data_IF_221414708409
#
_entry.id   IF_221414708409
#
_cell.length_a   1.000
_cell.length_b   1.000
_cell.length_c   1.000
_cell.angle_alpha   90.00
_cell.angle_beta   90.00
_cell.angle_gamma   90.00
#
_symmetry.space_group_name_H-M   'P 1'
#
loop_
_entity.id
_entity.type
_entity.pdbx_description
1 polymer ?
#
# COMPACT_ATOMS: atom_id res chain seq x y z
N UNK A 1 -1.73 -17.43 -32.00
CA UNK A 1 -1.38 -17.08 -30.84
C UNK A 1 -0.16 -16.04 -31.00
N UNK A 2 -0.33 -15.00 -30.53
CA UNK A 2 0.73 -13.76 -30.67
C UNK A 2 1.57 -13.48 -29.53
N UNK A 3 2.74 -13.49 -30.16
CA UNK A 3 4.22 -13.43 -29.59
C UNK A 3 3.91 -12.52 -28.01
N UNK A 4 3.26 -12.30 -27.64
CA UNK A 4 2.95 -12.23 -26.18
C UNK A 4 2.38 -13.14 -24.75
N UNK A 5 1.44 -13.95 -25.63
CA UNK A 5 0.96 -15.39 -25.02
C UNK A 5 2.00 -16.17 -24.87
N UNK A 6 3.21 -15.71 -25.27
CA UNK A 6 4.32 -16.92 -25.61
C UNK A 6 5.21 -16.51 -24.10
N UNK A 7 5.33 -15.17 -23.91
CA UNK A 7 6.44 -14.54 -22.42
C UNK A 7 5.97 -15.17 -22.01
N UNK A 8 4.28 -15.09 -21.41
CA UNK A 8 3.92 -15.51 -20.29
C UNK A 8 3.74 -17.00 -19.69
N UNK A 9 3.55 -17.76 -21.22
CA UNK A 9 3.82 -19.12 -20.35
C UNK A 9 4.94 -20.01 -20.38
N UNK A 10 6.00 -19.45 -20.47
CA UNK A 10 7.64 -19.61 -20.38
C UNK A 10 8.16 -19.66 -18.63
N UNK A 11 7.31 -19.00 -18.38
CA UNK A 11 7.79 -18.07 -16.61
C UNK A 11 6.62 -18.87 -15.53
N UNK A 12 5.39 -19.57 -16.06
CA UNK A 12 4.43 -20.02 -15.62
C UNK A 12 3.69 -18.52 -14.59
N UNK A 13 3.68 -17.56 -15.06
CA UNK A 13 2.93 -16.60 -14.59
C UNK A 13 2.23 -15.99 -15.12
N UNK A 14 0.36 -15.85 -14.96
CA UNK A 14 -0.63 -15.86 -15.36
C UNK A 14 -0.91 -14.44 -15.33
N UNK A 15 -1.76 -13.99 -16.47
CA UNK A 15 -1.88 -12.54 -16.93
C UNK A 15 -2.63 -11.72 -15.96
N UNK A 16 -2.83 -11.88 -14.29
CA UNK A 16 -3.48 -11.63 -13.49
C UNK A 16 -2.64 -11.36 -12.53
N UNK A 17 -0.97 -11.37 -12.61
CA UNK A 17 -0.34 -11.46 -11.54
C UNK A 17 -0.03 -9.94 -11.44
N UNK A 18 -0.40 -9.42 -9.30
CA UNK A 18 0.05 -8.34 -8.90
C UNK A 18 1.26 -8.09 -8.70
N UNK A 19 1.99 -6.60 -9.06
CA UNK A 19 3.46 -6.58 -8.42
C UNK A 19 4.13 -7.49 -7.20
N UNK A 20 3.78 -7.66 -6.50
CA UNK A 20 3.90 -9.06 -5.57
C UNK A 20 4.29 -10.20 -6.50
N UNK A 21 3.43 -10.67 -7.48
CA UNK A 21 3.77 -12.00 -8.26
C UNK A 21 4.85 -11.80 -9.24
N UNK A 22 5.05 -10.73 -9.97
CA UNK A 22 6.20 -10.25 -10.49
C UNK A 22 7.13 -10.24 -9.88
N UNK A 23 7.53 -9.66 -8.91
CA UNK A 23 8.52 -9.28 -7.63
C UNK A 23 9.21 -10.58 -7.01
N UNK A 24 8.16 -11.81 -6.82
CA UNK A 24 8.32 -12.76 -6.49
C UNK A 24 8.87 -14.13 -7.56
N UNK A 25 8.30 -13.72 -8.63
CA UNK A 25 8.81 -14.37 -10.48
C UNK A 25 10.30 -14.21 -10.31
N UNK A 26 10.90 -12.86 -10.25
CA UNK A 26 11.77 -11.94 -10.12
C UNK A 26 13.01 -12.53 -9.42
N UNK A 27 12.51 -12.56 -8.23
CA UNK A 27 12.83 -13.12 -7.02
C UNK A 27 13.32 -14.56 -7.19
N UNK A 28 12.76 -15.31 -7.40
CA UNK A 28 12.91 -17.19 -7.57
C UNK A 28 13.48 -17.60 -9.41
N UNK A 29 13.55 -16.77 -10.06
CA UNK A 29 14.36 -16.61 -11.64
C UNK A 29 15.77 -16.60 -11.56
N UNK A 30 16.18 -15.54 -10.08
CA UNK A 30 17.45 -15.45 -9.74
C UNK A 30 18.09 -16.43 -8.86
N UNK A 31 17.31 -17.05 -8.19
CA UNK A 31 17.24 -18.34 -7.10
C UNK A 31 17.69 -19.50 -7.85
N UNK A 32 16.91 -19.49 -9.16
CA UNK A 32 17.28 -20.70 -10.44
C UNK A 32 19.11 -20.52 -10.62
N UNK A 33 18.83 -19.36 -11.08
CA UNK A 33 20.30 -19.08 -12.39
C UNK A 33 21.30 -18.62 -11.83
N UNK A 34 20.54 -17.81 -10.44
CA UNK A 34 21.96 -16.80 -9.90
C UNK A 34 22.32 -17.50 -8.26
N UNK A 35 22.39 -18.82 -8.18
CA UNK A 35 22.16 -18.90 -6.54
C UNK A 35 23.13 -18.24 -5.81
N UNK A 36 24.46 -18.30 -5.66
CA UNK A 36 25.31 -17.66 -5.01
C UNK A 36 24.73 -15.63 -4.90
N UNK A 37 24.06 -15.23 -5.65
CA UNK A 37 24.17 -13.58 -6.16
C UNK A 37 22.73 -13.84 -5.24
N UNK A 38 21.92 -14.77 -5.31
CA UNK A 38 20.33 -14.79 -4.38
C UNK A 38 20.81 -15.13 -2.92
N UNK A 39 21.58 -16.09 -2.31
CA UNK A 39 21.88 -16.32 -1.25
C UNK A 39 22.73 -14.59 -0.60
N UNK A 40 23.42 -14.31 -1.28
CA UNK A 40 24.52 -12.89 -0.77
C UNK A 40 23.10 -11.54 -0.56
N UNK A 41 22.22 -11.88 -1.70
CA UNK A 41 21.06 -10.09 -1.83
C UNK A 41 20.53 -10.86 -0.33
N UNK A 42 19.99 -11.76 -0.43
CA UNK A 42 18.89 -12.45 1.03
C UNK A 42 19.89 -12.04 2.33
N UNK A 43 20.77 -12.32 1.90
CA UNK A 43 21.73 -11.82 3.69
C UNK A 43 21.64 -10.77 3.91
N UNK A 44 22.28 -9.94 2.59
CA UNK A 44 21.86 -8.39 3.16
C UNK A 44 20.44 -7.85 3.14
N UNK A 45 19.83 -8.09 3.11
CA UNK A 45 18.75 -7.84 3.05
C UNK A 45 18.11 -7.98 4.57
N UNK A 46 18.60 -9.84 4.57
CA UNK A 46 18.09 -10.15 5.93
C UNK A 46 18.87 -9.05 7.01
N UNK A 47 20.25 -8.90 7.02
CA UNK A 47 21.22 -8.13 8.10
C UNK A 47 20.85 -6.99 7.89
N UNK A 48 19.87 -5.99 7.05
CA UNK A 48 19.20 -5.21 6.80
C UNK A 48 17.85 -4.48 7.35
N UNK A 49 17.40 -5.97 7.67
CA UNK A 49 16.00 -5.97 8.16
C UNK A 49 16.36 -5.99 9.64
N UNK A 50 16.96 -7.26 9.79
CA UNK A 50 17.71 -6.86 11.59
C UNK A 50 18.20 -5.67 12.16
N UNK A 51 19.03 -5.11 11.62
CA UNK A 51 19.69 -3.54 12.00
C UNK A 51 18.30 -2.70 12.26
N UNK A 52 17.40 -2.76 11.15
CA UNK A 52 16.08 -2.01 11.25
C UNK A 52 14.91 -2.16 12.74
N UNK A 53 15.03 -2.97 12.54
CA UNK A 53 14.82 -3.97 14.11
C UNK A 53 14.85 -3.72 14.99
N UNK A 54 16.45 -3.86 15.61
CA UNK A 54 17.18 -3.12 16.21
C UNK A 54 17.00 -1.97 16.29
N UNK A 55 17.41 -0.45 15.66
CA UNK A 55 17.44 0.49 15.78
C UNK A 55 15.69 0.98 15.68
N UNK A 56 14.45 0.52 15.80
CA UNK A 56 13.32 0.52 15.98
C UNK A 56 13.07 -0.06 17.37
N UNK A 57 14.03 -1.21 17.99
CA UNK A 57 13.47 -1.28 19.40
C UNK A 57 14.18 -0.62 20.47
N UNK A 58 15.61 0.08 20.01
CA UNK A 58 16.41 0.56 21.04
C UNK A 58 15.38 1.69 21.16
N UNK A 59 15.34 2.23 19.83
CA UNK A 59 14.04 3.57 19.69
C UNK A 59 13.22 3.58 20.77
N UNK A 60 12.12 2.25 20.94
CA UNK A 60 11.40 2.21 21.28
C UNK A 60 11.44 2.07 22.78
N UNK A 61 12.63 1.43 23.24
CA UNK A 61 13.18 1.03 24.85
C UNK A 61 13.74 2.54 25.24
N UNK A 62 14.30 3.45 24.41
CA UNK A 62 14.59 4.89 25.09
C UNK A 62 12.92 5.36 25.16
N UNK A 63 12.30 5.08 24.81
CA UNK A 63 10.76 6.22 24.83
C UNK A 63 10.22 5.14 25.85
N UNK A 64 10.14 4.18 26.39
CA UNK A 64 9.70 3.43 27.41
C UNK A 64 10.57 3.94 28.77
N UNK A 65 11.78 4.47 28.43
CA UNK A 65 12.49 4.67 29.72
C UNK A 65 12.24 6.44 29.99
N UNK A 66 12.03 6.96 28.68
CA UNK A 66 11.62 8.50 29.12
C UNK A 66 10.34 8.18 29.71
N UNK A 67 8.87 7.73 29.58
CA UNK A 67 7.78 7.54 29.95
C UNK A 67 7.85 6.97 31.64
N UNK A 68 8.51 5.76 31.78
CA UNK A 68 8.98 5.66 33.01
C UNK A 68 9.75 6.42 34.06
N UNK A 69 10.21 7.29 33.68
CA UNK A 69 11.04 8.41 34.32
C UNK A 69 10.16 9.49 34.51
N UNK A 70 9.36 9.81 33.34
CA UNK A 70 7.95 11.10 33.88
C UNK A 70 7.13 10.92 34.32
N UNK A 71 6.86 9.09 34.55
CA UNK A 71 6.14 8.98 35.31
C UNK A 71 6.33 8.75 37.46
N UNK A 72 7.34 8.98 37.51
CA UNK A 72 8.47 8.87 38.58
C UNK A 72 8.13 9.94 39.58
N UNK A 73 8.12 10.93 38.91
CA UNK A 73 8.20 12.46 39.20
C UNK A 73 6.78 13.07 39.60
N UNK A 74 5.70 12.12 39.68
CA UNK A 74 3.91 12.53 39.61
C UNK A 74 3.47 12.02 40.77
N UNK A 75 4.41 11.35 41.55
CA UNK A 75 3.60 10.93 42.68
C UNK A 75 4.20 10.97 44.34
N UNK A 76 3.52 11.66 44.58
CA UNK A 76 3.28 11.56 46.08
C UNK A 76 1.61 11.52 46.45
N UNK A 77 1.55 10.79 47.27
CA UNK A 77 0.82 10.35 48.41
C UNK A 77 -0.29 9.18 47.63
N UNK A 78 -0.57 7.85 47.65
CA UNK A 78 -0.66 6.79 48.33
C UNK A 78 -2.75 6.99 48.43
N UNK A 79 -3.31 5.67 47.87
CA UNK A 79 -4.08 4.72 48.49
C UNK A 79 -4.39 3.58 47.92
N UNK A 80 -4.49 2.43 48.89
CA UNK A 80 -4.89 1.17 48.35
C UNK A 80 -5.97 0.67 47.89
N UNK A 81 -5.80 -0.46 46.74
CA UNK A 81 -7.20 -0.94 46.88
C UNK A 81 -7.57 -1.38 45.41
N UNK A 82 -7.24 -2.38 44.87
CA UNK A 82 -7.91 -3.74 43.70
C UNK A 82 -7.06 -3.67 42.44
N UNK A 83 -6.62 -5.05 42.46
CA UNK A 83 -6.27 -5.25 41.05
C UNK A 83 -7.27 -5.46 39.99
N UNK A 84 -7.07 -4.15 39.28
CA UNK A 84 -8.36 -4.35 37.73
C UNK A 84 -7.56 -3.57 36.58
N UNK A 85 -6.78 -4.57 35.87
CA UNK A 85 -6.80 -4.29 34.64
C UNK A 85 -6.49 -3.14 33.66
N UNK A 86 -5.74 -2.44 34.40
CA UNK A 86 -4.85 -0.86 34.02
C UNK A 86 -3.75 -0.93 33.15
N UNK A 87 -2.84 -2.03 33.08
CA UNK A 87 -1.42 -2.38 32.48
C UNK A 87 -1.56 -2.36 30.97
N UNK A 88 -2.83 -1.96 29.95
CA UNK A 88 -2.68 -1.67 28.74
C UNK A 88 -1.99 -0.18 28.90
N UNK A 89 -0.80 -0.50 28.25
CA UNK A 89 -0.17 0.64 28.14
C UNK A 89 -0.74 1.53 27.17
N UNK A 90 -1.09 2.66 27.31
CA UNK A 90 -1.80 3.78 26.83
C UNK A 90 -1.25 4.26 25.41
N UNK A 91 -0.89 3.55 24.22
CA UNK A 91 -0.61 3.50 22.89
C UNK A 91 -1.29 4.77 22.18
N UNK A 92 -0.39 5.48 21.63
CA UNK A 92 -0.94 6.77 20.82
C UNK A 92 -1.65 6.15 19.49
N UNK A 93 -2.08 7.18 18.92
CA UNK A 93 -2.45 6.47 17.49
C UNK A 93 -1.43 6.35 16.56
N UNK A 94 -0.61 7.03 16.98
CA UNK A 94 0.69 6.61 15.79
C UNK A 94 1.18 5.35 16.38
N UNK A 95 1.53 5.14 17.52
CA UNK A 95 1.96 3.23 17.96
C UNK A 95 1.29 2.62 17.77
N UNK A 96 -0.19 2.73 17.81
CA UNK A 96 -1.11 2.03 16.61
C UNK A 96 -0.62 1.63 15.29
N UNK A 97 -0.85 2.51 14.56
CA UNK A 97 -0.63 2.97 12.96
C UNK A 97 0.95 1.94 12.87
N UNK A 98 1.71 2.58 13.42
CA UNK A 98 3.28 1.84 12.97
C UNK A 98 3.34 0.18 13.49
N UNK A 99 2.45 0.15 14.71
CA UNK A 99 2.15 -1.73 14.92
C UNK A 99 1.48 -2.30 14.20
N UNK A 100 0.40 -2.23 13.32
CA UNK A 100 -0.71 -2.24 12.48
C UNK A 100 0.27 -2.33 11.20
N UNK A 101 0.88 -1.08 10.83
CA UNK A 101 1.75 -1.29 9.61
C UNK A 101 2.48 -2.55 9.82
N UNK A 102 3.27 -3.14 10.69
CA UNK A 102 3.93 -4.08 11.13
C UNK A 102 3.25 -5.32 10.61
N UNK A 103 1.85 -5.21 11.27
CA UNK A 103 1.15 -6.37 10.94
C UNK A 103 0.95 -6.61 9.63
N UNK A 104 0.44 -5.53 9.16
CA UNK A 104 0.13 -5.38 7.37
C UNK A 104 1.28 -5.96 6.57
N UNK A 105 2.03 -5.51 7.23
CA UNK A 105 3.19 -6.36 6.13
C UNK A 105 3.71 -8.07 6.42
N UNK A 106 3.37 -8.62 7.42
CA UNK A 106 3.50 -9.48 7.48
C UNK A 106 1.84 -10.69 6.90
N UNK A 107 1.25 -9.63 6.68
CA UNK A 107 -0.02 -10.46 6.14
C UNK A 107 -0.77 -10.73 6.81
N UNK A 108 -1.01 -10.30 8.35
CA UNK A 108 -1.60 -10.70 9.48
C UNK A 108 -2.71 -9.02 9.32
N UNK A 109 -3.68 -9.46 8.38
CA UNK A 109 -4.66 -8.26 8.14
C UNK A 109 -5.20 -8.03 9.22
N UNK A 110 -5.98 -9.19 9.97
CA UNK A 110 -6.89 -8.77 11.12
C UNK A 110 -6.38 -8.12 12.43
N UNK A 111 -4.74 -8.30 12.88
CA UNK A 111 -4.25 -7.79 13.93
C UNK A 111 -4.36 -5.76 13.30
N UNK A 112 -3.24 -5.99 12.00
CA UNK A 112 -3.57 -4.73 11.45
C UNK A 112 -4.69 -4.23 11.66
N UNK A 113 -5.95 -4.68 11.10
CA UNK A 113 -7.18 -3.54 11.15
C UNK A 113 -7.42 -3.54 12.36
N UNK A 114 -7.35 -4.40 13.79
CA UNK A 114 -7.52 -3.81 15.22
C UNK A 114 -6.93 -2.79 15.69
N UNK A 115 -5.93 -2.76 15.09
CA UNK A 115 -4.71 -1.62 15.41
C UNK A 115 -5.32 -0.54 14.47
N UNK A 116 -5.15 -0.11 13.49
CA UNK A 116 -5.25 0.78 13.11
C UNK A 116 -6.88 1.62 13.20
N UNK A 117 -8.05 0.48 14.16
CA UNK A 117 -9.16 0.57 14.34
C UNK A 117 -8.90 1.98 15.63
N UNK A 118 -7.64 1.08 16.25
CA UNK A 118 -7.60 1.89 17.88
C UNK A 118 -6.96 3.25 17.69
N UNK A 119 -5.97 3.15 16.70
CA UNK A 119 -5.68 4.28 16.25
C UNK A 119 -7.04 5.39 15.84
N UNK A 120 -7.45 4.95 15.12
CA UNK A 120 -9.09 6.09 14.41
C UNK A 120 -10.25 6.44 15.96
N UNK A 121 -10.23 5.37 16.87
CA UNK A 121 -10.78 5.68 17.75
C UNK A 121 -9.90 7.01 18.65
N UNK A 122 -8.59 6.67 18.86
CA UNK A 122 -7.82 7.96 19.43
C UNK A 122 -7.75 9.39 19.10
N UNK A 123 -7.90 9.20 17.37
CA UNK A 123 -7.65 10.11 16.62
C UNK A 123 -8.15 9.89 15.41
N UNK A 124 -9.17 10.19 15.16
CA UNK A 124 -10.41 10.27 14.17
C UNK A 124 -10.39 11.12 13.13
N UNK A 125 -9.07 12.35 13.16
CA UNK A 125 -9.01 12.95 12.17
C UNK A 125 -7.53 12.48 11.16
N UNK A 126 -6.99 11.24 11.82
CA UNK A 126 -6.22 10.62 11.58
C UNK A 126 -6.01 10.07 10.14
N UNK A 127 -5.99 10.71 9.32
CA UNK A 127 -5.76 10.68 7.29
C UNK A 127 -5.34 9.10 7.47
N UNK A 128 -3.61 8.73 8.01
CA UNK A 128 -2.96 7.92 7.60
C UNK A 128 -3.69 6.60 8.28
N UNK A 129 -4.40 6.81 9.21
CA UNK A 129 -4.90 5.29 10.16
C UNK A 129 -6.17 4.61 8.85
N UNK A 130 -7.02 5.49 8.88
CA UNK A 130 -8.11 5.27 7.40
C UNK A 130 -7.42 4.52 6.28
N UNK A 131 -6.68 5.09 5.71
CA UNK A 131 -5.41 4.84 5.03
C UNK A 131 -5.46 3.40 4.63
N UNK A 132 -4.01 3.20 5.73
CA UNK A 132 -4.19 1.83 5.87
C UNK A 132 -4.92 0.50 5.98
N UNK A 133 -6.22 1.05 7.10
CA UNK A 133 -7.59 -0.10 7.64
C UNK A 133 -7.86 -0.43 6.30
N UNK A 134 -7.73 0.82 5.39
CA UNK A 134 -8.81 0.79 4.14
C UNK A 134 -7.81 -0.48 3.24
N UNK A 135 -6.70 -0.29 3.14
CA UNK A 135 -5.37 -1.36 2.64
C UNK A 135 -5.55 -2.63 2.98
N UNK A 136 -5.77 -2.92 4.29
CA UNK A 136 -5.85 -4.18 4.83
C UNK A 136 -7.41 -4.87 4.87
N UNK A 137 -8.32 -3.86 4.13
CA UNK A 137 -10.00 -4.37 4.02
C UNK A 137 -9.79 -4.71 2.82
N UNK A 138 -8.80 -4.01 1.67
CA UNK A 138 -8.96 -4.51 0.39
C UNK A 138 -8.04 -5.48 0.02
N UNK A 139 -7.01 -6.13 0.92
CA UNK A 139 -6.67 -7.33 0.86
C UNK A 139 -7.18 -8.38 1.60
N UNK A 140 -8.16 -8.45 2.25
CA UNK A 140 -9.29 -9.46 2.67
C UNK A 140 -10.49 -9.23 2.09
N UNK A 141 -10.05 -8.78 1.34
CA UNK A 141 -11.04 -8.52 -0.02
C UNK A 141 -12.81 -7.96 0.53
N UNK A 142 -12.77 -7.09 1.42
CA UNK A 142 -13.96 -6.45 2.04
C UNK A 142 -14.14 -5.34 1.74
N UNK A 143 -14.26 -5.23 0.01
CA UNK A 143 -14.53 -4.21 -0.45
C UNK A 143 -15.42 -2.81 -0.43
N UNK A 144 -16.42 -2.99 0.36
CA UNK A 144 -17.16 -1.83 1.10
C UNK A 144 -16.44 -0.87 1.92
N UNK A 145 -15.75 -2.36 3.34
CA UNK A 145 -15.19 -1.50 4.22
C UNK A 145 -13.99 -0.40 3.63
N UNK A 146 -13.14 -1.26 2.83
CA UNK A 146 -12.03 -0.32 2.28
C UNK A 146 -12.34 1.32 1.55
N UNK A 147 -13.96 0.77 1.08
CA UNK A 147 -13.65 2.07 0.34
C UNK A 147 -14.44 2.81 1.17
N UNK A 148 -15.18 2.85 2.09
CA UNK A 148 -15.58 3.68 3.20
C UNK A 148 -14.04 4.13 3.88
N UNK A 149 -13.49 3.50 3.99
CA UNK A 149 -12.00 3.98 4.98
C UNK A 149 -11.39 4.80 3.94
N UNK A 150 -10.95 4.23 2.67
CA UNK A 150 -10.66 5.51 1.78
C UNK A 150 -11.81 7.00 1.33
N UNK A 151 -13.12 6.63 1.64
CA UNK A 151 -13.77 7.91 1.55
C UNK A 151 -13.44 8.79 2.46
N UNK A 152 -13.38 8.44 3.68
CA UNK A 152 -13.09 9.06 4.85
C UNK A 152 -11.44 9.90 5.22
N UNK A 153 -10.43 9.16 4.24
CA UNK A 153 -8.91 9.60 3.97
C UNK A 153 -9.67 10.60 3.17
N UNK A 154 -10.07 11.07 1.82
CA UNK A 154 -10.30 11.99 1.47
C UNK A 154 -10.99 12.90 1.34
N UNK A 155 -12.19 12.94 2.36
CA UNK A 155 -13.22 13.71 3.38
C UNK A 155 -11.66 14.27 4.46
N UNK A 156 -11.29 13.58 4.87
CA UNK A 156 -10.26 14.73 6.01
C UNK A 156 -8.76 15.19 5.05
N UNK A 157 -8.38 14.51 3.94
CA UNK A 157 -7.59 14.79 2.84
C UNK A 157 -7.89 15.10 1.76
N UNK A 158 -8.61 15.83 1.42
CA UNK A 158 -9.07 15.94 -0.24
C UNK A 158 -7.74 16.03 -1.55
N UNK A 159 -6.53 16.38 -0.75
CA UNK A 159 -5.21 15.96 -1.86
C UNK A 159 -4.91 14.63 -1.59
N UNK A 160 -5.23 13.69 -1.09
CA UNK A 160 -4.69 12.54 -0.23
C UNK A 160 -4.60 11.76 -1.86
N UNK A 161 -3.52 11.62 -2.74
CA UNK A 161 -3.56 10.58 -4.05
C UNK A 161 -4.21 9.14 -4.14
N UNK A 162 -3.49 8.88 -2.75
CA UNK A 162 -2.85 7.47 -2.61
C UNK A 162 -4.65 6.77 -2.90
N UNK A 163 -5.50 7.49 -1.98
CA UNK A 163 -7.14 7.03 -1.42
C UNK A 163 -7.74 6.91 -2.09
N UNK A 164 -7.50 8.43 -3.40
CA UNK A 164 -8.23 8.18 -4.67
C UNK A 164 -7.83 6.95 -5.18
N UNK A 165 -6.57 6.65 -6.04
CA UNK A 165 -6.08 5.51 -6.69
C UNK A 165 -6.62 4.35 -6.19
N UNK A 166 -6.54 4.06 -4.77
CA UNK A 166 -6.81 2.98 -4.17
C UNK A 166 -8.39 2.57 -4.22
N UNK A 167 -9.19 3.88 -3.55
CA UNK A 167 -10.99 3.43 -4.01
C UNK A 167 -11.09 3.75 -5.66
N UNK A 168 -10.79 4.10 -6.40
CA UNK A 168 -10.60 3.82 -7.90
C UNK A 168 -10.57 2.45 -8.48
N UNK A 169 -9.55 2.10 -8.05
CA UNK A 169 -9.14 0.45 -8.25
C UNK A 169 -10.27 -0.56 -7.70
N UNK A 170 -10.60 -0.06 -5.96
CA UNK A 170 -12.47 -1.09 -5.89
C UNK A 170 -13.42 -0.54 -6.53
N UNK A 171 -13.91 0.55 -7.13
CA UNK A 171 -14.42 0.98 -7.88
C UNK A 171 -14.21 -0.08 -9.21
N UNK A 172 -13.32 -0.05 -9.82
CA UNK A 172 -12.85 -1.19 -11.12
C UNK A 172 -13.39 -2.37 -10.75
N UNK A 173 -12.80 -2.83 -9.17
CA UNK A 173 -13.01 -4.28 -9.30
C UNK A 173 -14.54 -4.67 -9.34
N UNK A 174 -15.28 -3.71 -8.83
CA UNK A 174 -16.74 -3.65 -8.43
C UNK A 174 -17.45 -3.74 -10.22
N UNK A 175 -17.12 -3.17 -10.88
CA UNK A 175 -17.56 -3.39 -12.10
C UNK A 175 -18.19 -1.62 -12.54
N UNK A 176 -18.21 -0.86 -11.61
CA UNK A 176 -18.25 0.67 -11.57
C UNK A 176 -16.92 1.08 -12.34
N UNK A 177 -16.74 1.23 -13.71
CA UNK A 177 -15.85 1.88 -14.18
C UNK A 177 -15.59 3.09 -14.28
N UNK A 178 -17.11 4.10 -14.17
CA UNK A 178 -16.94 5.36 -14.21
C UNK A 178 -16.47 6.01 -13.00
N UNK A 179 -17.08 5.49 -11.95
CA UNK A 179 -16.48 5.93 -10.73
C UNK A 179 -15.05 5.53 -10.57
N UNK A 180 -14.41 4.40 -10.96
CA UNK A 180 -12.90 4.39 -11.23
C UNK A 180 -12.49 5.52 -11.56
N UNK A 181 -12.91 5.64 -13.23
CA UNK A 181 -12.16 6.84 -14.06
C UNK A 181 -11.89 8.01 -13.06
N UNK A 182 -13.09 8.27 -12.75
CA UNK A 182 -13.15 9.81 -11.44
C UNK A 182 -12.54 9.50 -10.37
N UNK A 183 -11.89 8.36 -10.36
CA UNK A 183 -10.89 8.91 -9.03
C UNK A 183 -9.93 8.88 -9.46
N UNK A 184 -9.38 7.95 -10.16
CA UNK A 184 -8.11 8.13 -11.25
C UNK A 184 -7.86 9.13 -11.84
N UNK A 185 -9.08 9.84 -12.32
CA UNK A 185 -8.60 11.55 -12.92
C UNK A 185 -8.31 12.41 -11.54
N UNK A 186 -9.27 12.39 -10.42
CA UNK A 186 -8.72 12.85 -9.54
C UNK A 186 -7.13 12.71 -8.90
N UNK A 187 -6.69 11.61 -8.85
CA UNK A 187 -5.25 11.41 -8.54
C UNK A 187 -4.80 11.99 -9.38
N UNK A 188 -4.71 11.73 -10.75
CA UNK A 188 -3.75 12.92 -11.84
C UNK A 188 -4.03 14.26 -11.46
N UNK A 189 -4.83 14.63 -11.30
CA UNK A 189 -5.15 16.36 -10.93
C UNK A 189 -4.41 16.52 -9.97
N UNK A 190 -4.50 15.91 -8.74
CA UNK A 190 -3.15 15.89 -7.65
C UNK A 190 -2.09 16.27 -8.11
N UNK A 191 -1.58 14.83 -8.86
CA UNK A 191 -0.38 14.52 -8.76
C UNK A 191 -0.27 14.24 -10.39
N UNK A 192 0.56 14.97 -10.75
CA UNK A 192 0.48 14.72 -12.29
C UNK A 192 1.05 13.78 -13.28
N UNK A 193 1.95 13.70 -12.09
CA UNK A 193 3.29 12.27 -12.27
C UNK A 193 2.92 10.99 -12.03
N UNK A 194 1.69 10.76 -11.17
CA UNK A 194 1.35 9.62 -10.49
C UNK A 194 0.77 8.51 -11.94
N UNK A 195 2.17 7.21 -12.59
CA UNK A 195 2.34 7.15 -13.77
C UNK A 195 0.84 5.78 -13.61
N UNK A 196 0.58 5.69 -12.18
CA UNK A 196 0.03 4.12 -12.38
C UNK A 196 -1.49 4.56 -13.02
N UNK A 197 -2.14 5.66 -12.36
CA UNK A 197 -3.21 6.42 -12.79
C UNK A 197 -3.79 6.81 -14.10
N UNK A 198 -2.51 6.91 -14.96
CA UNK A 198 -2.83 7.01 -16.29
C UNK A 198 -3.16 5.33 -16.61
N UNK A 199 -2.25 4.80 -16.34
CA UNK A 199 -1.89 3.00 -16.54
C UNK A 199 -3.17 2.37 -16.71
N UNK A 200 -4.10 2.87 -15.62
CA UNK A 200 -5.06 2.32 -15.33
C UNK A 200 -6.66 2.73 -16.03
N UNK A 201 -6.51 4.19 -15.97
CA UNK A 201 -7.56 4.41 -16.87
C UNK A 201 -7.21 4.46 -18.12
N UNK A 202 -5.96 4.32 -18.70
CA UNK A 202 -5.84 3.56 -20.18
C UNK A 202 -6.51 2.67 -20.47
N UNK A 203 -6.38 1.61 -19.84
CA UNK A 203 -7.00 0.22 -19.90
C UNK A 203 -8.59 0.84 -19.58
N UNK A 204 -9.14 1.56 -18.80
CA UNK A 204 -10.63 1.28 -18.62
C UNK A 204 -11.12 2.35 -19.72
N UNK A 205 -10.67 3.34 -20.42
CA UNK A 205 -11.05 4.28 -21.36
C UNK A 205 -10.90 2.86 -22.67
N UNK A 206 -10.25 2.01 -23.29
CA UNK A 206 -10.19 1.05 -23.86
C UNK A 206 -11.50 0.36 -23.60
N UNK A 207 -11.68 -0.39 -22.12
CA UNK A 207 -12.82 -0.96 -21.79
C UNK A 207 -13.90 -0.20 -22.56
N UNK A 208 -14.47 0.69 -22.12
CA UNK A 208 -15.47 1.60 -22.67
C UNK A 208 -15.90 2.16 -24.42
N UNK A 209 -14.41 1.65 -25.19
CA UNK A 209 -14.20 1.89 -26.26
C UNK A 209 -13.64 3.32 -26.43
N UNK A 210 -13.33 4.25 -25.80
CA UNK A 210 -12.82 5.42 -25.88
C UNK A 210 -11.30 5.16 -26.01
N UNK A 211 -10.99 5.30 -27.40
CA UNK A 211 -9.53 4.62 -28.26
C UNK A 211 -8.80 6.38 -27.81
N UNK A 212 -9.46 7.54 -27.92
CA UNK A 212 -8.47 8.53 -28.05
C UNK A 212 -8.10 9.20 -26.70
N UNK A 213 -9.17 8.74 -25.47
CA UNK A 213 -8.52 9.15 -24.31
C UNK A 213 -7.73 8.12 -23.90
N UNK A 214 -8.07 6.46 -24.00
CA UNK A 214 -6.78 5.40 -23.80
C UNK A 214 -5.37 6.00 -24.65
N UNK A 215 -5.43 5.57 -25.57
CA UNK A 215 -4.15 6.27 -26.29
C UNK A 215 -3.53 7.91 -25.68
N UNK A 216 -4.13 8.92 -25.57
CA UNK A 216 -3.42 10.11 -24.20
C UNK A 216 -2.94 9.22 -23.08
N UNK A 217 -3.80 9.13 -22.38
CA UNK A 217 -3.30 8.24 -21.25
C UNK A 217 -1.54 7.37 -21.27
N UNK A 218 -2.00 6.39 -22.38
CA UNK A 218 -0.72 5.54 -22.54
C UNK A 218 0.56 6.64 -23.36
N UNK A 219 0.37 7.56 -23.70
CA UNK A 219 1.35 8.10 -24.37
C UNK A 219 2.17 9.03 -23.41
N UNK A 220 0.94 9.71 -22.09
CA UNK A 220 1.27 9.92 -21.02
C UNK A 220 2.16 9.19 -19.73
N UNK A 221 1.88 8.44 -19.89
CA UNK A 221 2.47 7.39 -18.95
C UNK A 221 3.89 7.16 -19.66
N UNK A 222 4.30 6.91 -20.88
CA UNK A 222 5.33 6.37 -21.52
C UNK A 222 6.43 7.79 -21.61
N UNK A 223 5.97 8.98 -21.70
CA UNK A 223 6.67 10.28 -21.57
C UNK A 223 7.33 10.20 -20.04
N UNK A 224 6.41 9.66 -19.08
CA UNK A 224 6.58 9.61 -17.88
C UNK A 224 7.73 8.54 -17.36
N UNK A 225 8.45 8.16 -17.75
CA UNK A 225 8.90 7.16 -18.22
C UNK A 225 8.43 5.54 -17.83
N UNK A 226 7.10 5.37 -18.10
CA UNK A 226 6.97 3.90 -17.96
C UNK A 226 6.68 2.74 -18.94
N UNK A 227 8.08 2.06 -18.76
CA UNK A 227 8.68 1.11 -19.98
C UNK A 227 7.47 0.19 -20.52
N UNK A 228 6.31 -0.48 -19.70
CA UNK A 228 5.47 -1.17 -20.46
C UNK A 228 4.77 -0.50 -21.73
N UNK A 229 4.23 1.05 -20.95
CA UNK A 229 3.95 1.82 -21.98
C UNK A 229 4.71 2.23 -23.03
N UNK A 230 5.89 2.78 -23.11
CA UNK A 230 6.28 2.70 -24.42
C UNK A 230 6.62 1.31 -25.52
N UNK A 231 6.67 0.11 -24.83
CA UNK A 231 6.70 -1.15 -25.87
C UNK A 231 5.34 -1.32 -26.15
N UNK A 232 4.07 -1.06 -25.53
CA UNK A 232 2.97 -1.22 -26.63
C UNK A 232 2.61 0.23 -27.13
N UNK A 233 3.92 1.15 -27.28
CA UNK A 233 3.14 2.33 -28.13
C UNK A 233 4.46 1.85 -29.86
N UNK A 234 5.58 1.68 -28.65
CA UNK A 234 6.65 1.13 -29.65
C UNK A 234 5.98 0.11 -31.18
N UNK A 235 5.18 -1.01 -30.54
CA UNK A 235 4.47 -2.16 -31.05
C UNK A 235 3.25 -1.54 -32.27
N UNK A 236 2.58 -0.04 -31.79
CA UNK A 236 1.97 0.11 -32.38
C UNK A 236 2.19 0.95 -33.18
N UNK A 237 3.92 1.37 -33.51
CA UNK A 237 4.46 2.05 -34.92
C UNK A 237 4.05 3.78 -33.99
N UNK A 238 3.23 3.82 -32.77
CA UNK A 238 2.92 5.04 -32.48
C UNK A 238 4.07 5.86 -31.42
N UNK A 239 4.17 7.17 -31.87
CA UNK A 239 4.98 8.00 -31.19
C UNK A 239 4.88 8.28 -29.52
N UNK A 240 5.43 8.58 -28.78
CA UNK A 240 5.05 9.26 -27.29
C UNK A 240 6.20 11.02 -27.41
#
# INVERSE_FOLDING_TARGET
MNNIERYYDVLGINVGASEKDVKDAYRDSIKVWHPDRFANENERLKKKAEARTKEVNEAYAIILEHLKKSTKTGQGQSSSGGYNDESRVDMDALAYVNRGKGHYSKGNFDEAINDFTRAVERKPDYVEAYHFRGCAWRDKRRYDKAINDFTRAIELSSNYVDAYFNRGNLWRNKGDIDRAIADWTRAIEIDSGYIMAYMVRSLAWERKGDEDRAMADWKKAAQLGHEPAQRYLQKKGIRW
#
